data_IF_884860564343
#
_entry.id   IF_884860564343
#
_cell.length_a   1.000
_cell.length_b   1.000
_cell.length_c   1.000
_cell.angle_alpha   90.00
_cell.angle_beta   90.00
_cell.angle_gamma   90.00
#
_symmetry.space_group_name_H-M   'P 1'
#
loop_
_entity.id
_entity.type
_entity.pdbx_description
1 polymer ?
#
# COMPACT_ATOMS: atom_id res chain seq x y z
N UNK A 1 -0.31 24.72 -13.11
CA UNK A 1 -2.12 24.56 -13.67
C UNK A 1 -2.72 23.78 -12.51
N UNK A 2 -3.35 25.01 -11.77
CA UNK A 2 -4.06 24.05 -10.64
C UNK A 2 -5.19 22.89 -11.09
N UNK A 3 -6.39 21.71 -10.21
CA UNK A 3 -6.97 21.19 -10.89
C UNK A 3 -8.57 21.93 -11.15
N UNK A 4 -8.35 22.98 -11.46
CA UNK A 4 -9.61 24.04 -12.01
C UNK A 4 -9.87 24.08 -13.81
N UNK A 5 -7.79 23.84 -14.40
CA UNK A 5 -7.84 24.16 -15.25
C UNK A 5 -7.43 23.24 -15.92
N UNK A 6 -7.48 22.15 -15.69
CA UNK A 6 -7.03 20.76 -15.96
C UNK A 6 -8.09 20.04 -16.94
N UNK A 7 -7.66 19.81 -18.53
CA UNK A 7 -8.73 19.16 -19.08
C UNK A 7 -9.33 18.07 -18.16
N UNK A 8 -10.32 17.69 -18.79
CA UNK A 8 -11.11 16.60 -18.19
C UNK A 8 -10.58 15.15 -18.52
N UNK A 9 -10.14 14.83 -19.73
CA UNK A 9 -9.43 13.71 -20.07
C UNK A 9 -7.77 13.74 -18.79
N UNK A 10 -7.60 14.68 -19.29
CA UNK A 10 -6.36 14.41 -18.41
C UNK A 10 -6.02 14.35 -16.82
N UNK A 11 -7.24 14.92 -15.90
CA UNK A 11 -7.63 14.55 -15.00
C UNK A 11 -8.07 13.34 -14.55
N UNK A 12 -8.90 12.73 -15.76
CA UNK A 12 -8.90 11.47 -15.94
C UNK A 12 -8.04 10.49 -15.90
N UNK A 13 -7.44 10.34 -16.51
CA UNK A 13 -5.99 9.64 -16.76
C UNK A 13 -4.88 9.92 -14.89
N UNK A 14 -5.16 10.89 -14.54
CA UNK A 14 -4.61 11.40 -13.55
C UNK A 14 -4.94 10.18 -12.47
N UNK A 15 -6.25 10.69 -11.98
CA UNK A 15 -7.11 9.58 -11.19
C UNK A 15 -6.88 8.23 -11.38
N UNK A 16 -6.86 7.33 -12.69
CA UNK A 16 -6.90 6.20 -12.87
C UNK A 16 -5.47 5.44 -12.86
N UNK A 17 -4.14 6.52 -13.00
CA UNK A 17 -2.99 6.23 -12.64
C UNK A 17 -2.67 6.57 -11.34
N UNK A 18 -3.47 7.01 -10.23
CA UNK A 18 -3.95 7.11 -8.63
C UNK A 18 -3.99 5.76 -8.36
N UNK A 19 -5.00 5.48 -8.49
CA UNK A 19 -6.28 4.20 -8.38
C UNK A 19 -5.31 3.34 -8.95
N UNK A 20 -4.48 2.97 -9.47
CA UNK A 20 -3.32 1.89 -10.08
C UNK A 20 -2.17 1.42 -9.16
N UNK A 21 -1.51 2.89 -8.75
CA UNK A 21 -1.02 2.75 -7.79
C UNK A 21 -0.88 2.00 -6.69
N UNK A 22 -2.28 2.41 -6.15
CA UNK A 22 -2.95 1.77 -5.07
C UNK A 22 -2.91 0.19 -4.98
N UNK A 23 -3.74 0.08 -6.23
CA UNK A 23 -3.82 -1.59 -6.25
C UNK A 23 -2.25 -2.43 -6.75
N UNK A 24 -1.45 -1.46 -7.01
CA UNK A 24 -0.56 -2.31 -7.21
C UNK A 24 0.61 -2.34 -6.73
N UNK A 25 0.18 -1.70 -5.12
CA UNK A 25 1.10 -1.63 -4.00
C UNK A 25 0.87 -2.92 -3.36
N UNK A 26 -0.61 -2.93 -3.21
CA UNK A 26 -0.89 -4.24 -2.72
C UNK A 26 -0.55 -6.02 -3.33
N UNK A 27 -0.57 -5.76 -4.94
CA UNK A 27 -0.24 -6.93 -5.48
C UNK A 27 1.18 -7.33 -5.47
N UNK A 28 1.92 -6.17 -5.21
CA UNK A 28 3.55 -6.03 -5.09
C UNK A 28 4.12 -7.22 -3.51
N UNK A 29 3.01 -6.66 -2.55
CA UNK A 29 3.18 -7.28 -1.43
C UNK A 29 2.93 -8.39 -1.07
N UNK A 30 1.75 -8.92 -1.85
CA UNK A 30 0.63 -10.25 -1.30
C UNK A 30 1.45 -10.80 -2.71
N UNK A 31 1.23 -10.90 -3.37
CA UNK A 31 1.58 -11.70 -5.07
C UNK A 31 2.50 -11.21 -6.07
N UNK A 32 3.37 -10.64 -5.59
CA UNK A 32 4.98 -10.10 -5.87
C UNK A 32 6.29 -10.03 -5.12
N UNK A 33 6.94 -9.20 -5.28
CA UNK A 33 8.67 -8.80 -4.14
C UNK A 33 7.75 -8.05 -3.42
N UNK A 34 7.53 -8.05 -2.15
CA UNK A 34 7.35 -7.05 -1.51
C UNK A 34 8.53 -5.74 -1.50
N UNK A 35 9.98 -6.10 -1.57
CA UNK A 35 10.45 -5.14 -1.72
C UNK A 35 10.29 -4.11 -2.57
N UNK A 36 9.81 -4.54 -3.82
CA UNK A 36 9.41 -3.65 -5.18
C UNK A 36 8.16 -2.49 -4.76
N UNK A 37 7.77 -2.46 -4.13
CA UNK A 37 6.44 -1.33 -3.69
C UNK A 37 7.80 -0.05 -3.76
N UNK A 38 9.12 -0.16 -3.16
CA UNK A 38 9.84 1.01 -3.65
C UNK A 38 9.27 2.03 -4.52
N UNK A 39 9.71 1.29 -5.99
CA UNK A 39 9.46 1.57 -7.06
C UNK A 39 8.43 2.34 -7.46
N UNK A 40 7.23 1.98 -6.30
CA UNK A 40 6.12 3.36 -6.48
C UNK A 40 5.99 4.63 -6.33
N UNK A 41 7.14 4.93 -5.72
CA UNK A 41 7.84 6.10 -4.51
C UNK A 41 8.15 6.65 -5.64
N UNK A 42 8.38 7.96 -4.91
CA UNK A 42 9.44 9.42 -5.28
C UNK A 42 11.00 8.85 -4.68
N UNK A 43 11.94 9.25 -5.53
CA UNK A 43 12.84 9.34 -5.04
C UNK A 43 13.10 9.47 -3.36
N UNK A 44 12.59 10.26 -3.09
CA UNK A 44 12.38 10.76 -1.59
C UNK A 44 10.64 9.91 -0.81
N UNK A 45 10.85 9.31 -1.53
CA UNK A 45 9.12 9.07 -0.89
C UNK A 45 9.25 8.03 0.17
N UNK A 46 7.93 8.70 1.12
CA UNK A 46 8.01 7.56 2.32
C UNK A 46 6.88 7.02 3.07
N UNK A 47 7.10 6.21 3.67
CA UNK A 47 5.92 5.19 4.38
C UNK A 47 5.49 5.84 5.63
N UNK A 48 4.52 6.18 6.13
CA UNK A 48 4.51 6.65 7.69
C UNK A 48 3.82 5.91 8.61
N UNK A 49 3.78 5.33 9.69
CA UNK A 49 2.53 5.14 10.21
C UNK A 49 3.04 5.88 12.02
N UNK A 50 2.23 6.92 12.00
CA UNK A 50 2.30 7.55 13.16
C UNK A 50 2.55 7.16 14.17
N UNK A 51 1.29 6.39 14.55
CA UNK A 51 0.25 5.93 15.86
C UNK A 51 1.44 4.77 16.25
N UNK A 52 2.22 4.65 15.59
CA UNK A 52 3.73 3.57 15.81
C UNK A 52 4.75 3.81 15.68
N UNK A 53 5.16 5.48 15.90
CA UNK A 53 6.01 6.14 15.43
C UNK A 53 7.18 5.52 14.30
N UNK A 54 6.52 5.37 13.18
CA UNK A 54 7.68 4.24 12.23
C UNK A 54 7.46 5.15 10.49
N UNK A 55 8.50 5.69 10.50
CA UNK A 55 8.77 6.47 9.16
C UNK A 55 9.40 5.45 8.22
N UNK A 56 9.32 5.52 7.24
CA UNK A 56 10.45 4.56 6.23
C UNK A 56 10.09 5.64 4.99
N UNK A 57 11.86 6.23 4.83
CA UNK A 57 11.97 7.18 3.32
C UNK A 57 13.06 6.77 2.91
N UNK A 58 12.87 6.97 1.83
CA UNK A 58 13.84 7.02 0.32
C UNK A 58 13.83 5.30 -0.47
N UNK A 59 14.08 5.37 -1.34
CA UNK A 59 13.87 3.31 -1.76
C UNK A 59 14.72 2.80 -1.03
N UNK A 60 15.72 3.06 -0.85
CA UNK A 60 16.73 1.90 -0.18
C UNK A 60 16.23 1.49 0.89
N UNK A 61 15.85 2.21 1.52
CA UNK A 61 14.99 2.47 3.00
C UNK A 61 13.43 1.48 3.08
N UNK A 62 12.68 1.74 1.98
CA UNK A 62 11.96 1.14 1.65
C UNK A 62 11.92 -0.43 0.74
N UNK A 63 12.89 -0.22 0.29
CA UNK A 63 12.89 -1.57 -0.46
C UNK A 63 13.14 -2.55 1.09
N UNK A 64 13.95 -2.47 1.76
CA UNK A 64 14.69 -2.86 2.82
C UNK A 64 13.66 -3.34 3.38
N UNK A 65 12.63 -2.09 4.31
CA UNK A 65 11.78 -2.83 5.16
C UNK A 65 10.62 -4.19 4.72
N UNK A 66 10.43 -3.55 3.20
CA UNK A 66 9.27 -4.45 3.14
C UNK A 66 9.68 -5.66 2.33
N UNK A 67 10.99 -6.03 2.15
CA UNK A 67 11.74 -6.77 1.63
C UNK A 67 11.86 -7.87 3.32
N UNK A 68 12.14 -7.16 3.92
CA UNK A 68 11.99 -8.18 5.37
C UNK A 68 11.07 -8.85 5.96
N UNK A 69 10.34 -8.74 5.37
CA UNK A 69 8.83 -9.00 5.56
C UNK A 69 9.06 -10.95 5.62
N UNK A 70 8.45 -11.49 6.94
CA UNK A 70 8.58 -13.30 6.68
C UNK A 70 8.32 -13.35 5.74
N UNK A 71 9.19 -14.33 5.20
CA UNK A 71 9.27 -15.25 3.78
C UNK A 71 7.91 -16.34 3.99
N UNK A 72 7.43 -16.53 5.04
CA UNK A 72 6.08 -17.62 5.31
C UNK A 72 5.15 -17.09 5.68
N UNK A 73 4.95 -15.35 5.07
CA UNK A 73 3.97 -14.43 5.51
C UNK A 73 2.95 -14.62 4.44
N UNK A 74 1.68 -15.31 4.31
CA UNK A 74 0.78 -15.38 3.72
C UNK A 74 -0.79 -13.91 3.82
N UNK A 75 -0.61 -13.21 3.09
CA UNK A 75 -1.79 -11.79 3.08
C UNK A 75 -2.58 -11.77 1.72
N UNK A 76 -3.50 -11.16 2.30
CA UNK A 76 -4.38 -10.59 1.43
C UNK A 76 -5.10 -9.36 1.50
N UNK A 77 -4.29 -7.72 1.25
CA UNK A 77 -4.98 -7.01 1.48
C UNK A 77 -6.38 -6.51 0.26
N UNK A 78 -7.52 -6.07 0.72
CA UNK A 78 -8.41 -5.70 0.10
C UNK A 78 -8.75 -3.98 0.13
N UNK A 79 -8.55 -3.57 -0.98
CA UNK A 79 -8.47 -2.13 -1.41
C UNK A 79 -9.90 -1.80 -1.09
N UNK A 80 -10.53 -0.64 -0.66
CA UNK A 80 -12.06 -0.07 -1.46
C UNK A 80 -11.84 1.04 -0.82
N UNK A 81 -13.17 2.03 -1.47
CA UNK A 81 -13.33 3.30 -1.35
C UNK A 81 -12.49 3.97 -1.67
N UNK A 82 -11.53 3.93 -3.15
CA UNK A 82 -10.52 4.70 -3.40
C UNK A 82 -11.00 5.88 -3.38
N UNK A 83 -11.17 7.42 -3.01
CA UNK A 83 -10.75 8.29 -3.54
C UNK A 83 -9.83 9.23 -3.60
N UNK A 84 -9.93 9.66 -5.36
CA UNK A 84 -8.28 10.21 -5.52
C UNK A 84 -8.76 11.47 -5.72
N UNK A 85 -8.36 12.70 -5.58
CA UNK A 85 -8.33 14.14 -5.62
C UNK A 85 -7.06 14.63 -6.49
N UNK A 86 -7.45 14.73 -7.90
CA UNK A 86 -6.35 15.77 -8.37
C UNK A 86 -5.84 17.40 -8.05
N UNK A 87 -5.54 17.56 -7.59
CA UNK A 87 -4.75 19.09 -7.13
C UNK A 87 -3.98 19.60 -7.94
N UNK A 88 -3.39 19.27 -8.93
CA UNK A 88 -2.71 20.10 -9.88
C UNK A 88 -2.40 19.14 -11.32
N UNK A 89 -2.04 19.99 -12.18
CA UNK A 89 -1.66 19.26 -12.86
C UNK A 89 -0.71 17.93 -12.75
N UNK A 90 0.53 18.14 -11.93
CA UNK A 90 1.58 17.26 -11.62
C UNK A 90 1.21 16.52 -9.77
N UNK A 91 0.29 16.53 -9.04
CA UNK A 91 -0.27 16.66 -7.80
C UNK A 91 -1.29 16.28 -7.67
N UNK A 92 -1.76 15.06 -6.74
CA UNK A 92 -2.83 14.51 -6.40
C UNK A 92 -2.71 14.06 -5.17
N UNK A 93 -4.17 13.54 -4.11
CA UNK A 93 -4.38 13.11 -3.17
C UNK A 93 -4.98 12.04 -3.36
N UNK A 94 -5.05 10.71 -2.15
CA UNK A 94 -6.14 9.63 -1.76
C UNK A 94 -6.63 9.49 -0.56
N UNK A 95 -7.75 9.36 -0.18
CA UNK A 95 -7.80 8.30 0.56
C UNK A 95 -8.20 6.87 0.06
N UNK A 96 -8.13 5.66 0.59
CA UNK A 96 -7.92 4.81 0.78
C UNK A 96 -8.82 3.54 1.68
N UNK A 97 -9.59 3.03 2.07
CA UNK A 97 -9.89 1.85 2.75
C UNK A 97 -8.84 0.38 2.63
N UNK A 98 -8.75 -0.04 3.66
CA UNK A 98 -8.22 -1.42 3.31
C UNK A 98 -8.07 -2.26 4.64
N UNK A 99 -8.28 -3.90 4.14
CA UNK A 99 -8.54 -4.89 5.03
C UNK A 99 -7.55 -5.48 4.74
N UNK A 100 -6.85 -6.61 5.81
CA UNK A 100 -5.72 -7.21 5.75
C UNK A 100 -5.88 -8.47 6.24
N UNK A 101 -6.22 -9.41 5.67
CA UNK A 101 -5.88 -10.70 6.25
C UNK A 101 -4.59 -11.60 6.43
N UNK A 102 -4.07 -11.67 7.48
CA UNK A 102 -2.81 -12.31 7.33
C UNK A 102 -2.12 -13.16 7.92
N UNK A 103 -1.52 -14.12 8.12
CA UNK A 103 -1.04 -15.57 8.75
C UNK A 103 0.56 -15.45 8.49
N UNK A 104 1.27 -15.80 9.30
CA UNK A 104 2.50 -16.65 9.37
C UNK A 104 3.01 -18.00 9.77
N UNK A 105 3.80 -18.45 9.14
CA UNK A 105 4.08 -19.78 9.30
C UNK A 105 3.34 -20.77 8.20
N UNK A 106 3.00 -19.77 6.97
CA UNK A 106 2.07 -20.71 5.55
C UNK A 106 2.81 -21.33 4.71
N UNK A 107 2.77 -22.24 4.15
CA UNK A 107 3.64 -23.12 3.28
C UNK A 107 2.58 -23.25 2.28
N UNK A 108 1.48 -24.25 2.19
CA UNK A 108 0.89 -24.22 1.16
C UNK A 108 -0.75 -24.74 1.88
N UNK A 109 -1.52 -24.75 0.59
CA UNK A 109 -3.20 -25.22 0.56
C UNK A 109 -3.49 -24.21 1.20
N UNK A 110 -4.89 -24.38 1.60
CA UNK A 110 -6.06 -23.23 2.32
C UNK A 110 -6.04 -23.43 3.71
N UNK A 111 -5.83 -22.01 4.09
CA UNK A 111 -5.69 -21.63 5.56
C UNK A 111 -7.05 -21.51 5.63
N UNK A 112 -7.78 -21.62 6.91
CA UNK A 112 -9.51 -21.98 7.47
C UNK A 112 -9.67 -20.17 7.61
N UNK A 113 -10.60 -19.75 7.40
CA UNK A 113 -11.19 -18.27 7.30
C UNK A 113 -11.21 -17.75 9.17
N UNK A 114 -10.49 -16.20 9.11
CA UNK A 114 -10.51 -15.88 10.10
C UNK A 114 -10.70 -14.51 10.48
N UNK A 115 -10.83 -13.80 10.92
CA UNK A 115 -11.14 -12.19 11.14
C UNK A 115 -10.00 -11.76 10.18
N UNK A 116 -9.91 -10.16 10.09
CA UNK A 116 -8.78 -9.61 9.44
C UNK A 116 -8.03 -9.17 10.68
N UNK A 117 -6.52 -9.12 10.65
CA UNK A 117 -5.74 -8.54 11.13
C UNK A 117 -5.64 -7.15 11.46
N UNK A 118 -6.15 -6.60 10.13
CA UNK A 118 -6.18 -4.89 10.64
C UNK A 118 -7.43 -4.39 9.27
N UNK A 119 -7.88 -2.91 9.61
CA UNK A 119 -8.70 -2.54 9.23
C UNK A 119 -8.53 -0.90 9.59
N UNK A 120 -8.30 -0.55 8.04
CA UNK A 120 -7.89 1.00 8.26
C UNK A 120 -7.92 1.75 7.26
N UNK A 121 -7.48 2.74 6.64
CA UNK A 121 -7.28 3.48 5.99
C UNK A 121 -6.17 3.72 5.46
N UNK A 122 -5.16 3.98 3.93
CA UNK A 122 -4.10 5.12 3.73
C UNK A 122 -4.64 6.85 3.57
N UNK A 123 -3.83 7.52 3.31
CA UNK A 123 -3.71 8.74 2.62
C UNK A 123 -2.53 9.08 2.33
N UNK A 124 -2.89 9.37 0.84
CA UNK A 124 -1.69 8.99 0.05
C UNK A 124 -1.58 10.67 -0.49
N UNK A 125 -0.31 11.14 -0.98
CA UNK A 125 0.25 12.32 -2.04
C UNK A 125 0.41 11.53 -2.86
N UNK A 126 0.75 11.95 -3.95
CA UNK A 126 1.33 11.68 -5.36
C UNK A 126 2.11 12.61 -6.03
N UNK A 127 2.84 12.40 -6.76
CA UNK A 127 3.51 13.43 -7.71
C UNK A 127 4.05 12.92 -9.40
N UNK A 128 3.79 13.31 -10.36
CA UNK A 128 4.22 13.38 -11.48
C UNK A 128 5.27 13.39 -11.72
N UNK A 129 5.75 12.49 -11.96
CA UNK A 129 7.37 12.67 -11.90
C UNK A 129 7.62 11.84 -13.91
N UNK A 130 8.41 12.93 -14.83
CA UNK A 130 8.70 12.47 -16.08
C UNK A 130 7.60 12.09 -16.94
N UNK A 131 6.71 12.26 -16.81
CA UNK A 131 4.82 11.56 -16.81
C UNK A 131 4.53 10.48 -16.40
N UNK A 132 4.58 9.73 -15.49
CA UNK A 132 4.90 8.80 -14.69
C UNK A 132 4.25 9.24 -13.01
N UNK A 133 2.90 9.04 -12.91
CA UNK A 133 2.51 9.37 -11.30
C UNK A 133 3.38 8.10 -10.51
N UNK A 134 3.82 9.01 -8.78
CA UNK A 134 4.28 7.83 -7.93
C UNK A 134 3.94 8.58 -6.86
N UNK A 135 3.78 7.70 -5.63
CA UNK A 135 3.66 8.14 -4.44
C UNK A 135 4.70 9.29 -3.75
N UNK A 136 4.00 10.01 -2.71
CA UNK A 136 5.54 10.85 -2.86
C UNK A 136 4.99 10.30 -0.68
N UNK A 137 4.05 10.03 -0.43
CA UNK A 137 4.00 9.81 1.24
C UNK A 137 2.64 8.67 0.98
N UNK A 138 2.96 7.45 1.94
CA UNK A 138 1.48 6.85 2.14
C UNK A 138 2.04 6.87 3.64
N UNK A 139 0.56 7.23 4.29
CA UNK A 139 0.44 7.68 5.95
C UNK A 139 -0.83 6.53 5.67
N UNK A 140 -0.51 5.49 7.10
CA UNK A 140 -1.33 4.35 7.60
C UNK A 140 -1.97 4.92 8.80
N UNK A 141 -3.46 4.56 8.42
CA UNK A 141 -4.29 4.46 9.56
C UNK A 141 -4.88 3.43 10.34
N UNK A 142 -4.69 2.97 11.44
CA UNK A 142 -5.36 1.70 12.18
C UNK A 142 -6.96 2.18 12.44
N UNK A 143 -7.97 1.35 12.24
CA UNK A 143 -9.01 1.55 13.05
C UNK A 143 -9.19 0.16 14.09
N UNK A 144 -8.32 -0.96 13.43
CA UNK A 144 -8.91 -1.94 13.76
C UNK A 144 -7.57 -2.65 13.92
N UNK A 145 -6.73 -3.40 14.65
CA UNK A 145 -5.60 -4.50 14.72
C UNK A 145 -5.56 -5.44 15.34
N UNK A 146 -5.01 -6.16 15.07
CA UNK A 146 -4.55 -7.29 16.41
C UNK A 146 -2.90 -7.71 15.70
N UNK A 147 -2.40 -8.95 16.69
CA UNK A 147 -1.37 -9.62 16.89
C UNK A 147 -1.47 -10.86 14.87
N UNK A 148 -0.37 -10.54 14.10
CA UNK A 148 -0.72 -11.70 13.13
C UNK A 148 -0.06 -13.06 13.96
N UNK A 149 -1.10 -14.22 13.55
CA UNK A 149 -1.32 -14.98 14.16
C UNK A 149 -0.28 -16.05 13.44
N UNK A 150 0.66 -16.44 14.05
CA UNK A 150 1.66 -17.66 13.47
C UNK A 150 0.64 -19.27 13.38
N UNK A 151 0.97 -19.87 12.53
CA UNK A 151 0.41 -21.00 11.90
C UNK A 151 1.31 -21.80 12.66
N UNK A 152 0.48 -23.63 13.36
CA UNK A 152 1.21 -24.20 13.38
C UNK A 152 2.10 -25.11 12.88
N UNK A 153 3.44 -26.14 12.66
CA UNK A 153 4.00 -26.60 11.52
C UNK A 153 3.32 -27.69 11.47
N UNK A 154 4.17 -28.21 10.41
CA UNK A 154 3.45 -29.82 9.74
C UNK A 154 3.61 -30.97 11.10
N UNK A 155 2.76 -31.15 10.89
CA UNK A 155 2.23 -32.32 12.21
C UNK A 155 1.85 -31.95 13.34
N UNK A 156 1.37 -30.32 13.78
CA UNK A 156 0.40 -29.97 15.03
C UNK A 156 -1.07 -29.98 13.90
N UNK A 157 -1.85 -30.71 15.06
CA UNK A 157 -3.27 -30.64 14.93
C UNK A 157 -4.13 -29.77 15.74
#
# INVERSE_FOLDING_TARGET
MDAETLDPMERLLAERACERLVVEFVHRLDLGDPGSVADLFTQNGAWEWPAGDRRIAGHDALRTYFGNRPADRLSRRICSNILVTVTSADTAAATTYFTTYRVDGYSEGLVPPRPPVQVGHYEDTFHKVDDTWLLTTRTLFLSFAGPTERLDGPGQS
#
